data_IF_274537687211
#
_entry.id   IF_274537687211
#
_cell.length_a   1.000
_cell.length_b   1.000
_cell.length_c   1.000
_cell.angle_alpha   90.00
_cell.angle_beta   90.00
_cell.angle_gamma   90.00
#
_symmetry.space_group_name_H-M   'P 1'
#
loop_
_entity.id
_entity.type
_entity.pdbx_description
1 polymer ?
#
# COMPACT_ATOMS: atom_id res chain seq x y z
N UNK A 1 -1.93 8.62 14.99
CA UNK A 1 -2.10 9.88 14.44
C UNK A 1 -2.11 10.01 13.31
N UNK A 2 -2.36 11.03 12.20
CA UNK A 2 -3.33 10.65 10.79
C UNK A 2 -1.98 10.51 10.03
N UNK A 3 -0.92 10.75 9.78
CA UNK A 3 0.56 10.83 9.30
C UNK A 3 1.00 9.49 9.70
N UNK A 4 1.06 8.79 10.74
CA UNK A 4 1.35 7.02 10.54
C UNK A 4 0.87 6.27 9.43
N UNK A 5 -0.55 6.25 9.22
CA UNK A 5 -1.16 6.03 8.78
C UNK A 5 -0.68 6.01 7.01
N UNK A 6 -0.44 7.29 6.58
CA UNK A 6 0.18 7.88 5.35
C UNK A 6 1.63 7.25 5.31
N UNK A 7 2.47 7.03 6.44
CA UNK A 7 3.98 6.52 5.84
C UNK A 7 4.01 4.88 5.70
N UNK A 8 3.05 4.31 6.18
CA UNK A 8 2.83 3.03 6.29
C UNK A 8 2.09 2.60 4.62
N UNK A 9 0.73 3.77 4.28
CA UNK A 9 0.12 3.52 3.11
C UNK A 9 0.94 3.81 1.91
N UNK A 10 2.18 4.50 1.69
CA UNK A 10 2.69 4.85 0.69
C UNK A 10 4.25 3.57 0.26
N UNK A 11 4.06 2.87 1.58
CA UNK A 11 5.47 1.75 1.44
C UNK A 11 4.64 0.87 0.82
N UNK A 12 3.22 -0.02 1.62
CA UNK A 12 2.45 -0.80 0.42
C UNK A 12 2.30 -0.40 -0.50
N UNK A 13 2.10 0.84 -1.22
CA UNK A 13 1.46 1.02 -2.79
C UNK A 13 3.17 1.23 -3.60
N UNK A 14 4.05 1.54 -2.86
CA UNK A 14 5.52 1.29 -4.03
C UNK A 14 5.46 0.16 -3.90
N UNK A 15 5.35 -1.05 -2.93
CA UNK A 15 5.33 -2.66 -3.03
C UNK A 15 4.20 -3.36 -3.67
N UNK A 16 3.07 -2.43 -4.23
CA UNK A 16 2.07 -2.91 -5.02
C UNK A 16 2.73 -2.28 -6.01
N UNK A 17 3.04 -1.41 -6.48
CA UNK A 17 3.52 -1.24 -7.90
C UNK A 17 4.31 -1.39 -8.23
N UNK A 18 5.63 -1.85 -7.71
CA UNK A 18 6.30 -2.79 -7.95
C UNK A 18 6.39 -4.34 -8.50
N UNK A 19 5.38 -5.07 -7.77
CA UNK A 19 4.69 -5.94 -8.01
C UNK A 19 3.69 -6.19 -9.65
N UNK A 20 3.43 -4.78 -9.65
CA UNK A 20 2.66 -4.65 -10.75
C UNK A 20 3.98 -4.08 -12.08
N UNK A 21 4.90 -4.25 -11.94
CA UNK A 21 6.15 -4.05 -13.01
C UNK A 21 6.05 -2.40 -13.09
N UNK A 22 5.54 -1.41 -12.34
CA UNK A 22 5.37 0.37 -12.42
C UNK A 22 6.65 0.99 -11.87
N UNK A 23 7.19 -0.19 -11.47
CA UNK A 23 8.72 0.86 -10.17
C UNK A 23 9.55 -0.72 -10.12
N UNK A 24 11.01 -0.26 -10.33
CA UNK A 24 12.21 -1.66 -9.96
C UNK A 24 12.18 -1.61 -8.02
N UNK A 25 12.48 -2.54 -7.88
CA UNK A 25 13.18 -2.74 -6.22
C UNK A 25 13.60 -1.39 -5.76
N UNK A 26 14.81 -0.94 -6.34
CA UNK A 26 15.58 0.40 -5.94
C UNK A 26 15.28 1.63 -5.76
N UNK A 27 13.94 1.70 -6.18
CA UNK A 27 12.72 2.70 -6.20
C UNK A 27 11.96 2.41 -4.70
N UNK A 28 11.44 1.37 -4.23
CA UNK A 28 10.93 0.69 -3.31
C UNK A 28 11.90 0.89 -2.22
N UNK A 29 12.93 0.37 -2.03
CA UNK A 29 14.28 0.90 -1.18
C UNK A 29 14.06 2.29 -0.98
N UNK A 30 14.22 2.85 -1.85
CA UNK A 30 14.41 4.67 -2.06
C UNK A 30 13.58 4.97 -1.29
N UNK A 31 12.43 5.20 -1.23
CA UNK A 31 10.86 5.72 -0.74
C UNK A 31 10.86 5.05 0.22
N UNK A 32 11.61 3.66 0.95
CA UNK A 32 10.93 3.55 2.28
C UNK A 32 12.25 4.05 3.26
N UNK A 33 13.13 4.01 2.93
CA UNK A 33 14.48 4.92 3.15
C UNK A 33 13.60 6.12 3.65
N UNK A 34 13.29 6.95 2.96
CA UNK A 34 12.79 8.49 2.44
C UNK A 34 12.00 8.53 3.73
N UNK A 35 10.84 7.19 3.69
CA UNK A 35 9.47 7.59 4.96
C UNK A 35 9.95 7.45 5.94
N UNK A 36 11.07 6.21 6.32
CA UNK A 36 12.23 6.19 8.00
C UNK A 36 12.20 7.43 7.95
N UNK A 37 13.25 8.16 7.38
CA UNK A 37 14.35 9.54 7.88
C UNK A 37 13.26 10.61 7.70
N UNK A 38 12.07 10.31 7.36
CA UNK A 38 11.04 11.63 7.89
C UNK A 38 10.40 11.34 9.42
N UNK A 39 10.66 10.28 10.18
CA UNK A 39 10.32 9.68 11.44
C UNK A 39 9.00 9.06 11.11
N UNK A 40 8.92 8.33 9.72
CA UNK A 40 6.94 7.91 9.72
C UNK A 40 6.81 6.37 9.70
N UNK A 41 6.23 5.80 10.11
CA UNK A 41 6.25 4.07 10.13
C UNK A 41 6.29 3.67 8.83
N UNK A 42 7.32 2.54 8.60
CA UNK A 42 6.95 1.70 7.47
C UNK A 42 6.69 0.61 7.12
N UNK A 43 5.86 0.16 8.90
CA UNK A 43 5.12 -0.91 9.04
C UNK A 43 3.63 -0.64 9.40
N UNK A 44 2.85 -1.15 8.64
CA UNK A 44 1.52 -1.26 9.35
C UNK A 44 0.92 -1.99 10.48
N UNK A 45 0.64 -1.49 11.44
CA UNK A 45 -0.42 -2.14 12.20
C UNK A 45 -0.88 -4.36 12.14
N UNK A 46 -0.81 -4.69 12.30
CA UNK A 46 -2.14 -5.78 12.32
C UNK A 46 -3.21 -5.58 12.67
N UNK A 47 -4.19 -6.10 12.32
CA UNK A 47 -5.84 -5.31 12.36
C UNK A 47 -6.35 -6.34 12.76
N UNK A 48 -6.18 -7.40 12.62
CA UNK A 48 -6.63 -8.94 12.78
C UNK A 48 -5.53 -10.46 12.99
N UNK A 49 -5.80 -10.98 13.58
CA UNK A 49 -4.78 -12.40 14.02
C UNK A 49 -5.01 -13.22 12.95
N UNK A 50 -6.09 -13.74 12.59
CA UNK A 50 -6.42 -14.59 11.93
C UNK A 50 -6.81 -14.22 10.50
N UNK A 51 -7.24 -13.29 9.81
CA UNK A 51 -7.23 -12.65 8.41
C UNK A 51 -7.15 -11.47 8.47
N UNK A 52 -5.69 -10.56 8.49
CA UNK A 52 -5.24 -9.22 8.73
C UNK A 52 -5.69 -8.82 7.59
N UNK A 53 -5.34 -9.00 6.16
CA UNK A 53 -5.04 -8.85 5.16
C UNK A 53 -6.87 -8.77 4.75
N UNK A 54 -7.65 -9.51 4.97
CA UNK A 54 -8.97 -9.73 4.88
C UNK A 54 -9.67 -8.19 5.70
N UNK A 55 -9.07 -8.13 6.82
CA UNK A 55 -9.48 -7.15 7.22
C UNK A 55 -9.26 -5.40 6.77
N UNK A 56 -8.24 -5.66 6.16
CA UNK A 56 -8.04 -4.76 5.23
C UNK A 56 -8.41 -3.92 4.46
N UNK A 57 -8.33 -5.05 3.49
CA UNK A 57 -9.68 -5.29 2.26
C UNK A 57 -10.68 -4.84 2.74
N UNK A 58 -11.63 -5.36 3.84
CA UNK A 58 -13.15 -4.88 4.23
C UNK A 58 -12.99 -3.38 4.23
N UNK A 59 -11.96 -2.53 5.38
CA UNK A 59 -11.89 -1.34 5.54
C UNK A 59 -11.85 -0.79 4.36
N UNK A 60 -10.87 -1.04 3.32
CA UNK A 60 -11.05 0.11 2.08
C UNK A 60 -11.76 -0.11 1.56
N UNK A 61 -12.65 -1.47 1.12
CA UNK A 61 -14.46 -1.55 0.18
C UNK A 61 -15.12 -0.51 1.10
N UNK A 62 -15.13 -0.01 2.37
CA UNK A 62 -15.97 0.99 2.98
C UNK A 62 -16.16 2.75 2.33
N UNK A 63 -13.98 2.82 2.24
CA UNK A 63 -14.06 4.12 1.80
C UNK A 63 -14.56 4.42 -0.03
N UNK A 64 -14.65 5.58 0.05
CA UNK A 64 -15.68 6.39 -0.94
C UNK A 64 -14.67 6.07 -2.36
N UNK A 65 -13.66 5.21 -2.83
CA UNK A 65 -13.21 5.30 -3.74
C UNK A 65 -13.12 4.33 -4.43
N UNK A 66 -14.24 3.47 -4.09
CA UNK A 66 -14.72 2.14 -4.93
C UNK A 66 -15.90 2.87 -6.35
N UNK A 67 -15.16 2.80 -7.22
CA UNK A 67 -15.73 2.55 -8.36
C UNK A 67 -16.42 1.54 -8.72
N UNK A 68 -17.53 0.88 -9.07
CA UNK A 68 -18.30 -0.14 -9.47
C UNK A 68 -18.51 -1.33 -8.55
N UNK A 69 -17.61 -1.09 -7.52
CA UNK A 69 -17.42 -2.19 -6.83
C UNK A 69 -15.79 -2.85 -6.06
N UNK A 70 -14.89 -2.05 -7.21
CA UNK A 70 -13.63 -2.47 -7.08
C UNK A 70 -12.72 -1.21 -6.24
N UNK A 71 -11.71 -1.58 -6.21
CA UNK A 71 -10.91 -0.93 -4.92
C UNK A 71 -10.00 0.10 -5.93
N UNK A 72 -9.69 1.48 -6.20
CA UNK A 72 -8.79 1.95 -6.97
C UNK A 72 -8.10 2.25 -5.83
N UNK A 73 -6.76 2.04 -6.22
CA UNK A 73 -5.41 2.50 -5.76
C UNK A 73 -4.48 3.15 -6.50
N UNK A 74 -4.14 4.46 -5.47
CA UNK A 74 -2.63 5.41 -5.89
C UNK A 74 -1.75 4.86 -6.16
N UNK A 75 -1.13 4.28 -7.21
CA UNK A 75 0.01 3.72 -7.54
C UNK A 75 1.24 4.41 -7.97
N UNK A 76 2.20 4.11 -7.86
CA UNK A 76 3.72 4.94 -8.61
C UNK A 76 4.04 4.44 -9.68
N UNK A 77 4.14 5.18 -11.14
CA UNK A 77 4.21 4.88 -12.19
C UNK A 77 5.55 5.30 -12.72
N UNK A 78 7.03 5.26 -12.16
CA UNK A 78 8.25 6.25 -11.87
C UNK A 78 8.12 7.24 -11.39
N UNK A 79 8.96 7.76 -10.89
CA UNK A 79 9.39 9.08 -10.17
C UNK A 79 8.61 9.91 -10.84
N UNK A 80 8.17 10.70 -9.45
CA UNK A 80 6.78 11.87 -9.74
C UNK A 80 5.40 12.13 -10.74
N UNK A 81 5.53 10.43 -10.92
CA UNK A 81 4.19 9.60 -11.77
C UNK A 81 3.11 9.28 -10.98
N UNK A 82 1.82 9.19 -10.82
CA UNK A 82 1.11 8.65 -10.01
C UNK A 82 0.05 7.92 -11.21
N UNK A 83 -0.62 7.01 -10.77
CA UNK A 83 -1.85 6.44 -11.84
C UNK A 83 -2.46 5.64 -10.45
N UNK A 84 -4.04 6.48 -10.99
CA UNK A 84 -4.89 4.90 -10.38
C UNK A 84 -5.67 4.13 -11.17
N UNK A 85 -5.70 2.89 -10.33
CA UNK A 85 -5.51 1.67 -11.19
C UNK A 85 -6.44 0.72 -9.75
N UNK A 86 -7.09 -0.25 -10.53
CA UNK A 86 -7.39 -1.69 -10.05
C UNK A 86 -5.87 -2.62 -9.24
N UNK A 87 -6.59 -3.63 -8.42
CA UNK A 87 -5.42 -4.51 -8.16
C UNK A 87 -5.69 -5.72 -7.72
N UNK A 88 -5.69 -6.78 -8.58
CA UNK A 88 -6.08 -8.72 -7.61
C UNK A 88 -5.85 -8.13 -6.22
N UNK A 89 -6.99 -8.59 -6.06
CA UNK A 89 -6.91 -8.67 -4.62
C UNK A 89 -6.02 -9.41 -3.77
N UNK A 90 -5.63 -10.53 -4.40
CA UNK A 90 -4.87 -11.69 -4.12
C UNK A 90 -3.36 -11.33 -3.62
N UNK A 91 -2.87 -10.29 -4.82
CA UNK A 91 -1.82 -8.64 -5.29
C UNK A 91 -1.96 -8.19 -3.63
N UNK A 92 -3.14 -7.76 -3.13
CA UNK A 92 -3.30 -6.65 -2.38
C UNK A 92 -3.32 -7.39 -0.95
N UNK A 93 -3.35 -8.52 -0.93
CA UNK A 93 -3.23 -9.03 0.43
C UNK A 93 -1.44 -9.39 0.28
N UNK A 94 -1.14 -9.95 -0.60
CA UNK A 94 0.39 -9.91 -0.32
C UNK A 94 1.38 -9.01 -0.06
N UNK A 95 0.92 -8.03 -0.58
CA UNK A 95 1.75 -6.55 0.02
C UNK A 95 0.69 -6.20 1.51
N UNK A 96 0.03 -6.42 1.81
CA UNK A 96 -0.58 -6.00 3.50
C UNK A 96 0.25 -7.03 4.08
N UNK A 97 0.39 -8.21 4.19
CA UNK A 97 0.93 -9.37 4.47
C UNK A 97 2.44 -9.37 4.73
N UNK A 98 3.23 -8.68 3.63
CA UNK A 98 4.62 -8.33 3.95
C UNK A 98 5.26 -6.86 4.75
N UNK A 99 3.93 -6.03 4.80
CA UNK A 99 4.25 -5.17 4.94
C UNK A 99 3.73 -4.21 6.64
N UNK A 100 2.95 -5.24 6.64
CA UNK A 100 2.09 -5.20 8.65
C UNK A 100 3.55 -5.92 9.77
N UNK A 101 3.20 -5.48 10.52
CA UNK A 101 4.07 -6.35 11.78
C UNK A 101 3.14 -6.49 13.19
#
# INVERSE_FOLDING_TARGET
LHGEGVGCGMVMAAHLSHRLGLVDAAFVDRLTRLVARAGLPVRAPQLCATDNAGRYLALMRVDKKTESGEIRFVMINGPGKAITRAAPDDLVRSVIDACCA
#
